data_IF_459526301178
#
_entry.id   IF_459526301178
#
_cell.length_a   1.000
_cell.length_b   1.000
_cell.length_c   1.000
_cell.angle_alpha   90.00
_cell.angle_beta   90.00
_cell.angle_gamma   90.00
#
_symmetry.space_group_name_H-M   'P 1'
#
loop_
_entity.id
_entity.type
_entity.pdbx_description
1 polymer ?
#
# COMPACT_ATOMS: atom_id res chain seq x y z
N UNK A 1 24.22 -1.14 11.48
CA UNK A 1 23.25 -2.05 12.06
C UNK A 1 22.27 -2.70 10.32
N UNK A 2 22.35 -3.95 10.23
CA UNK A 2 21.33 -4.21 9.31
C UNK A 2 20.51 -4.20 9.48
N UNK A 3 19.33 -3.55 8.57
CA UNK A 3 17.93 -2.61 8.23
C UNK A 3 17.44 -3.92 7.94
N UNK A 4 17.22 -5.35 8.20
CA UNK A 4 16.52 -6.44 8.57
C UNK A 4 15.45 -6.45 7.96
N UNK A 5 14.70 -5.11 8.52
CA UNK A 5 12.89 -5.23 8.15
C UNK A 5 12.80 -3.66 7.61
N UNK A 6 11.63 -3.11 7.17
CA UNK A 6 10.52 -1.92 6.51
C UNK A 6 9.63 -1.77 7.51
N UNK A 7 9.01 -0.50 7.45
CA UNK A 7 7.93 -0.55 7.72
C UNK A 7 6.68 0.20 5.94
N UNK A 8 5.87 -0.98 6.12
CA UNK A 8 5.10 -0.60 4.54
C UNK A 8 4.34 0.00 4.90
N UNK A 9 4.17 1.63 4.61
CA UNK A 9 3.21 2.41 4.79
C UNK A 9 1.80 2.64 3.83
N UNK A 10 1.29 1.22 3.89
CA UNK A 10 0.17 0.79 3.20
C UNK A 10 -0.86 0.26 3.44
N UNK A 11 -2.42 0.11 3.58
CA UNK A 11 -3.38 -0.95 3.95
C UNK A 11 -3.94 -1.67 2.96
N UNK A 12 -3.08 -1.46 1.35
CA UNK A 12 -3.21 -2.00 0.27
C UNK A 12 -2.46 -3.75 0.35
N UNK A 13 -3.42 -4.35 0.57
CA UNK A 13 -2.86 -6.09 0.62
C UNK A 13 -2.03 -6.59 -1.02
N UNK A 14 -2.33 -5.72 -2.14
CA UNK A 14 -1.51 -6.53 -3.19
C UNK A 14 0.02 -5.63 -3.05
N UNK A 15 -0.25 -4.50 -2.16
CA UNK A 15 1.42 -4.12 -2.52
C UNK A 15 2.27 -4.83 -1.02
N UNK A 16 1.28 -5.45 -0.23
CA UNK A 16 2.10 -6.15 0.86
C UNK A 16 2.54 -7.96 -0.13
N UNK A 17 1.76 -8.06 -1.03
CA UNK A 17 2.32 -9.33 -2.11
C UNK A 17 3.43 -9.37 -2.68
N UNK A 18 3.10 -8.27 -3.43
CA UNK A 18 4.11 -7.28 -4.54
C UNK A 18 5.22 -7.09 -3.50
N UNK A 19 5.66 -7.00 -2.24
CA UNK A 19 6.70 -6.83 -1.65
C UNK A 19 7.05 -7.99 -1.02
N UNK A 20 6.64 -9.21 -0.51
CA UNK A 20 6.67 -10.10 -0.63
C UNK A 20 7.57 -11.05 -1.53
N UNK A 21 7.48 -10.90 -2.59
CA UNK A 21 8.14 -11.04 -4.11
C UNK A 21 9.83 -10.79 -4.16
N UNK A 22 9.74 -9.40 -3.57
CA UNK A 22 11.41 -9.06 -2.97
C UNK A 22 11.81 -10.01 -2.20
N UNK A 23 11.20 -10.35 -1.47
CA UNK A 23 11.94 -11.23 -0.31
C UNK A 23 12.00 -10.54 1.08
N UNK A 24 11.56 -8.84 1.13
CA UNK A 24 11.36 -7.90 1.83
C UNK A 24 10.52 -8.75 3.29
N UNK A 25 11.36 -8.36 4.38
CA UNK A 25 10.65 -8.66 5.83
C UNK A 25 10.42 -7.31 5.78
N UNK A 26 8.97 -7.00 6.10
CA UNK A 26 7.58 -5.77 6.75
C UNK A 26 6.75 -5.97 7.71
N UNK A 27 6.66 -4.80 8.44
CA UNK A 27 5.36 -4.67 9.08
C UNK A 27 4.60 -3.48 8.36
N UNK A 28 3.14 -3.68 8.20
CA UNK A 28 2.00 -3.10 7.54
C UNK A 28 2.03 -2.14 8.74
N UNK A 29 2.27 -0.97 8.47
CA UNK A 29 1.63 0.47 9.39
C UNK A 29 0.64 1.03 8.42
N UNK A 30 -0.35 1.60 7.91
CA UNK A 30 -1.18 2.75 6.92
C UNK A 30 -0.66 3.84 8.04
N UNK A 31 -0.83 4.75 6.77
CA UNK A 31 -0.58 6.24 6.40
C UNK A 31 -2.09 6.70 6.69
N UNK A 32 -2.45 7.68 7.73
CA UNK A 32 -3.73 8.11 7.90
C UNK A 32 -3.55 9.75 7.52
N UNK A 33 -3.47 9.97 6.15
CA UNK A 33 -3.61 11.33 5.81
C UNK A 33 -4.49 11.61 4.71
N UNK A 34 -4.70 12.59 4.60
CA UNK A 34 -5.66 13.49 3.77
C UNK A 34 -5.34 12.98 2.05
N UNK A 35 -6.17 12.52 1.67
CA UNK A 35 -5.60 11.96 0.15
C UNK A 35 -6.15 13.17 -0.68
N UNK A 36 -6.37 14.38 -1.00
CA UNK A 36 -6.97 15.48 -1.75
C UNK A 36 -5.73 15.91 -2.57
N UNK A 37 -6.84 16.01 -4.15
CA UNK A 37 -5.77 16.83 -5.17
C UNK A 37 -6.33 18.04 -4.99
N UNK A 38 -4.45 18.83 -5.14
CA UNK A 38 -4.40 20.25 -4.88
C UNK A 38 -5.18 21.00 -6.67
N UNK A 39 -6.01 21.86 -6.22
CA UNK A 39 -6.64 22.78 -8.12
C UNK A 39 -5.55 22.91 -8.85
N UNK A 40 -5.66 22.50 -9.99
CA UNK A 40 -4.91 22.10 -10.92
C UNK A 40 -3.83 21.44 -10.63
N UNK A 41 -3.43 20.53 -9.62
CA UNK A 41 -2.32 19.31 -9.62
C UNK A 41 -2.27 18.36 -10.44
N UNK A 42 -0.90 18.24 -11.33
CA UNK A 42 -0.21 17.28 -12.33
C UNK A 42 -0.93 16.06 -11.07
N UNK A 43 -1.35 15.01 -12.08
CA UNK A 43 -1.79 13.41 -11.74
C UNK A 43 0.01 12.78 -10.98
N UNK A 44 0.94 13.12 -11.88
CA UNK A 44 2.28 12.78 -11.55
C UNK A 44 2.92 13.84 -10.53
N UNK A 45 2.49 14.59 -10.02
CA UNK A 45 2.86 15.58 -9.09
C UNK A 45 2.28 14.97 -8.29
N UNK A 46 0.62 15.06 -7.96
CA UNK A 46 0.05 14.58 -6.85
C UNK A 46 0.46 13.17 -6.64
N UNK A 47 0.35 12.23 -6.87
CA UNK A 47 0.96 10.32 -6.70
C UNK A 47 2.49 10.88 -5.75
N UNK A 48 3.41 11.13 -6.61
CA UNK A 48 4.53 11.69 -5.96
C UNK A 48 4.40 12.20 -4.55
N UNK A 49 3.70 13.39 -4.37
CA UNK A 49 3.44 14.07 -2.87
C UNK A 49 2.92 13.36 -2.00
N UNK A 50 1.72 12.31 -2.47
CA UNK A 50 1.62 11.58 -1.45
C UNK A 50 2.02 10.34 -1.00
N UNK A 51 3.23 9.89 -2.44
CA UNK A 51 4.01 8.66 -1.71
C UNK A 51 4.87 9.27 -0.67
N UNK A 52 5.35 10.27 -1.09
CA UNK A 52 6.12 11.30 0.17
C UNK A 52 5.70 11.65 1.78
N UNK A 53 4.25 12.19 1.37
CA UNK A 53 3.18 12.34 2.87
C UNK A 53 3.62 10.98 3.72
N UNK A 54 3.18 9.98 2.61
CA UNK A 54 3.21 8.65 3.43
C UNK A 54 3.98 8.49 4.12
N UNK A 55 5.02 8.41 3.49
CA UNK A 55 6.46 7.69 3.91
C UNK A 55 6.71 8.16 5.27
N UNK A 56 7.10 10.01 4.87
CA UNK A 56 6.85 10.98 6.65
C UNK A 56 6.36 10.43 7.70
N UNK A 57 4.69 10.58 7.37
CA UNK A 57 3.95 10.62 7.96
C UNK A 57 3.90 9.01 9.10
N UNK A 58 4.22 8.16 8.65
CA UNK A 58 4.51 6.76 8.98
C UNK A 58 5.82 6.91 9.71
N UNK A 59 6.86 7.61 9.38
CA UNK A 59 8.30 7.51 10.01
C UNK A 59 8.10 8.51 11.60
N UNK A 60 7.43 9.80 11.30
CA UNK A 60 7.11 10.46 12.43
C UNK A 60 6.60 10.12 13.31
N UNK A 61 5.55 8.99 13.16
CA UNK A 61 5.10 7.78 14.15
C UNK A 61 5.46 7.22 14.62
N UNK A 62 6.78 6.61 14.01
CA UNK A 62 7.29 5.29 14.75
C UNK A 62 8.44 6.30 15.40
N UNK A 63 9.02 7.09 14.93
CA UNK A 63 10.40 7.76 15.26
C UNK A 63 9.58 8.50 17.03
N UNK A 64 8.23 9.16 16.86
CA UNK A 64 7.86 9.30 17.95
C UNK A 64 7.11 8.04 19.09
N UNK A 65 7.62 6.97 18.91
CA UNK A 65 7.45 5.77 19.95
C UNK A 65 9.12 5.69 21.22
N UNK A 66 8.46 6.10 22.02
CA UNK A 66 9.07 5.48 23.07
C UNK A 66 10.29 4.16 23.20
N UNK A 67 11.18 4.42 22.99
CA UNK A 67 12.35 2.83 22.43
C UNK A 67 12.70 2.88 21.59
N UNK A 68 12.25 4.40 20.59
CA UNK A 68 13.12 3.91 18.84
C UNK A 68 14.78 3.74 19.08
N UNK A 69 15.25 2.71 18.38
CA UNK A 69 16.50 2.34 18.64
C UNK A 69 17.80 3.37 18.99
N UNK A 70 18.62 3.59 19.15
CA UNK A 70 19.20 5.63 18.80
C UNK A 70 20.09 4.92 17.31
N UNK A 71 20.05 4.20 16.51
CA UNK A 71 20.07 4.69 15.24
C UNK A 71 18.82 5.16 14.16
N UNK A 72 17.70 5.29 14.67
CA UNK A 72 16.79 6.40 14.46
C UNK A 72 16.02 4.78 14.34
N UNK A 73 14.71 5.09 13.75
CA UNK A 73 13.68 4.27 12.93
C UNK A 73 13.86 3.62 12.04
N UNK A 74 13.66 2.61 11.66
CA UNK A 74 13.65 1.57 10.55
C UNK A 74 13.12 1.98 9.17
N UNK A 75 13.10 1.89 7.95
CA UNK A 75 13.01 2.75 6.65
C UNK A 75 11.68 2.19 6.66
N UNK A 76 10.69 3.29 5.69
CA UNK A 76 9.61 3.34 5.89
C UNK A 76 9.24 3.44 4.21
N UNK A 77 8.38 2.92 3.65
CA UNK A 77 8.10 2.34 2.13
C UNK A 77 6.53 2.69 2.33
N UNK A 78 6.17 3.81 1.24
CA UNK A 78 5.49 4.19 1.18
C UNK A 78 5.13 3.86 -1.03
N UNK A 79 3.63 3.71 -1.09
CA UNK A 79 3.39 4.13 -2.96
C UNK A 79 1.94 4.96 -2.87
N UNK A 80 1.62 5.44 -4.07
CA UNK A 80 0.68 6.01 -4.54
C UNK A 80 0.17 5.83 -5.95
N UNK A 81 -1.01 5.51 -6.27
CA UNK A 81 -1.25 5.29 -7.95
C UNK A 81 -2.24 5.93 -8.12
N UNK A 82 -2.36 6.79 -9.28
CA UNK A 82 -3.33 7.10 -9.74
C UNK A 82 -3.61 7.32 -11.36
N UNK A 83 -4.68 6.95 -11.86
CA UNK A 83 -4.93 6.57 -13.56
C UNK A 83 -5.20 8.23 -13.84
N UNK A 84 -5.04 8.59 -15.13
CA UNK A 84 -5.76 9.53 -15.92
C UNK A 84 -6.77 9.18 -15.81
N UNK A 85 -7.64 8.76 -16.48
CA UNK A 85 -9.36 8.35 -16.52
C UNK A 85 -9.81 7.38 -15.39
N UNK A 86 -11.27 7.89 -15.24
CA UNK A 86 -11.56 7.12 -14.19
C UNK A 86 -12.64 6.58 -14.11
N UNK A 87 -13.40 6.45 -15.37
CA UNK A 87 -14.75 5.31 -15.53
C UNK A 87 -14.61 4.40 -16.70
N UNK A 88 -14.76 2.94 -16.64
CA UNK A 88 -14.96 1.82 -17.65
C UNK A 88 -15.11 1.99 -18.55
N UNK A 89 -16.46 3.10 -18.97
CA UNK A 89 -16.76 3.25 -20.00
C UNK A 89 -15.85 4.10 -20.80
N UNK A 90 -15.24 5.04 -20.04
CA UNK A 90 -14.37 5.89 -21.12
C UNK A 90 -13.23 4.67 -21.97
N UNK A 91 -12.40 4.08 -20.59
CA UNK A 91 -11.53 3.31 -20.99
C UNK A 91 -11.47 1.84 -21.94
N UNK A 92 -12.53 1.85 -22.47
CA UNK A 92 -13.25 0.63 -23.72
C UNK A 92 -12.25 1.43 -25.04
N UNK A 93 -11.73 -0.03 -25.46
CA UNK A 93 -11.12 0.94 -26.84
C UNK A 93 -9.87 2.02 -26.95
N UNK A 94 -9.56 2.35 -25.44
CA UNK A 94 -8.54 3.07 -25.55
C UNK A 94 -6.98 2.93 -24.94
N UNK A 95 -5.75 3.37 -25.16
CA UNK A 95 -5.22 3.13 -24.02
C UNK A 95 -5.33 4.57 -23.05
N UNK A 96 -4.78 4.38 -21.48
CA UNK A 96 -4.59 5.07 -20.64
C UNK A 96 -3.46 5.04 -20.25
N UNK A 97 -2.87 5.79 -19.28
CA UNK A 97 -1.94 6.16 -18.22
C UNK A 97 -1.89 5.63 -16.72
N UNK A 98 -1.14 5.00 -16.34
CA UNK A 98 -1.03 4.76 -14.92
C UNK A 98 0.43 5.01 -14.39
N UNK A 99 0.50 5.66 -13.03
CA UNK A 99 1.38 6.56 -12.64
C UNK A 99 1.43 5.93 -10.98
N UNK A 100 2.58 5.34 -11.02
CA UNK A 100 2.87 5.05 -9.34
C UNK A 100 4.00 5.33 -8.61
N UNK A 101 3.79 6.24 -7.96
CA UNK A 101 5.11 6.62 -6.90
C UNK A 101 5.42 5.69 -5.99
N UNK A 102 6.55 5.51 -5.79
CA UNK A 102 7.12 4.83 -4.88
C UNK A 102 8.09 6.00 -3.86
N UNK A 103 7.74 6.13 -2.61
CA UNK A 103 9.00 6.35 -1.80
C UNK A 103 9.16 6.05 -0.88
N UNK A 104 10.76 6.35 -0.60
CA UNK A 104 11.08 5.36 0.70
C UNK A 104 12.59 6.42 1.23
N UNK A 105 11.53 6.46 2.57
CA UNK A 105 12.32 7.28 4.22
C UNK A 105 13.23 6.44 4.72
N UNK A 106 14.63 6.91 4.71
CA UNK A 106 15.95 5.85 5.08
C UNK A 106 16.36 6.74 6.11
N UNK A 107 16.58 6.91 7.22
CA UNK A 107 17.34 7.97 8.29
C UNK A 107 16.67 9.38 7.84
N UNK A 108 17.89 10.14 7.27
CA UNK A 108 17.59 11.60 6.87
C UNK A 108 17.48 11.91 5.46
N UNK A 109 17.12 10.89 4.58
CA UNK A 109 17.32 9.94 3.08
C UNK A 109 16.02 10.51 3.06
N UNK A 110 14.91 11.25 2.14
CA UNK A 110 13.51 10.71 1.81
C UNK A 110 13.64 10.99 0.09
N UNK A 111 13.39 9.75 0.02
CA UNK A 111 13.95 9.91 -2.25
C UNK A 111 12.25 8.95 -2.54
N UNK A 112 11.79 9.18 -4.08
CA UNK A 112 10.81 9.17 -4.61
C UNK A 112 10.86 8.57 -5.73
N UNK A 113 10.47 7.49 -6.64
CA UNK A 113 10.71 7.39 -7.83
C UNK A 113 9.56 6.95 -8.38
N UNK A 114 8.71 7.61 -9.75
CA UNK A 114 7.68 7.53 -10.02
C UNK A 114 7.82 6.94 -11.78
N UNK A 115 7.09 5.48 -11.50
CA UNK A 115 6.84 4.50 -12.94
C UNK A 115 5.68 5.06 -13.27
N UNK A 116 5.72 4.88 -14.77
CA UNK A 116 4.59 4.99 -15.84
C UNK A 116 4.56 4.31 -16.88
N UNK A 117 2.92 3.70 -16.77
CA UNK A 117 2.79 2.74 -17.65
C UNK A 117 1.46 2.98 -18.53
N UNK A 118 1.85 2.43 -19.76
CA UNK A 118 0.08 2.36 -20.35
C UNK A 118 -0.42 1.16 -20.44
N UNK A 119 -1.85 1.09 -20.84
CA UNK A 119 -2.60 -0.22 -20.31
C UNK A 119 -3.98 0.56 -21.69
N UNK A 120 -3.78 -0.92 -22.58
CA UNK A 120 -5.17 -0.69 -23.78
C UNK A 120 -5.77 -1.52 -23.25
N UNK A 121 -6.88 -1.12 -22.86
CA UNK A 121 -8.68 -1.89 -23.14
C UNK A 121 -8.92 -2.42 -24.83
N UNK A 122 -9.32 -3.41 -25.16
CA UNK A 122 -10.12 -4.06 -25.68
C UNK A 122 -11.91 -3.34 -25.91
N UNK A 123 -11.79 -3.00 -26.79
CA UNK A 123 -13.45 -2.97 -26.88
C UNK A 123 -14.20 -3.58 -26.11
N UNK A 124 -15.13 -2.85 -24.77
CA UNK A 124 -15.88 -3.90 -24.01
C UNK A 124 -17.65 -3.38 -23.98
N UNK A 125 -18.38 -4.26 -24.05
CA UNK A 125 -19.61 -3.98 -24.01
C UNK A 125 -19.89 -3.62 -22.50
N UNK A 126 -21.90 -3.05 -23.05
CA UNK A 126 -21.99 -2.20 -21.51
C UNK A 126 -22.45 -3.77 -20.49
N UNK A 127 -22.94 -4.65 -21.31
CA UNK A 127 -23.34 -5.69 -20.22
C UNK A 127 -22.35 -5.94 -19.73
N UNK A 128 -21.13 -6.63 -20.07
CA UNK A 128 -19.72 -6.91 -19.61
C UNK A 128 -19.40 -5.99 -18.33
N UNK A 129 -19.27 -4.69 -18.66
CA UNK A 129 -19.01 -3.54 -17.82
C UNK A 129 -19.86 -3.50 -16.58
N UNK A 130 -21.24 -3.57 -16.94
CA UNK A 130 -22.17 -3.61 -15.18
C UNK A 130 -22.03 -5.32 -14.82
N UNK A 131 -21.41 -6.47 -15.94
CA UNK A 131 -21.45 -7.83 -14.72
C UNK A 131 -20.21 -7.26 -14.10
N UNK A 132 -19.12 -6.67 -14.63
CA UNK A 132 -17.92 -6.45 -13.53
C UNK A 132 -18.27 -5.52 -12.42
N UNK A 133 -19.11 -4.62 -12.65
CA UNK A 133 -19.62 -3.12 -11.43
C UNK A 133 -20.21 -4.64 -10.40
N UNK A 134 -21.26 -5.28 -10.79
CA UNK A 134 -21.52 -6.66 -10.18
C UNK A 134 -20.51 -7.28 -9.17
N UNK A 135 -19.73 -7.24 -9.49
CA UNK A 135 -18.77 -8.28 -8.91
C UNK A 135 -17.97 -7.25 -7.52
N UNK A 136 -18.33 -6.29 -7.31
CA UNK A 136 -17.82 -5.37 -6.13
C UNK A 136 -16.34 -4.90 -6.37
N UNK A 137 -15.60 -5.51 -7.59
CA UNK A 137 -14.42 -5.32 -7.51
C UNK A 137 -13.48 -4.07 -7.92
N UNK A 138 -14.30 -2.85 -8.42
CA UNK A 138 -14.51 -1.96 -8.73
C UNK A 138 -13.91 -0.77 -7.59
N UNK A 139 -14.58 -0.90 -6.82
CA UNK A 139 -15.14 0.10 -5.98
C UNK A 139 -13.70 0.58 -4.81
N UNK A 140 -12.45 -0.45 -4.85
CA UNK A 140 -11.35 -0.14 -3.89
C UNK A 140 -10.21 -0.05 -4.78
N UNK A 141 -10.70 0.70 -6.16
CA UNK A 141 -9.47 0.68 -7.02
C UNK A 141 -9.56 2.13 -7.70
N UNK A 142 -7.88 2.38 -7.55
CA UNK A 142 -7.74 3.74 -8.50
C UNK A 142 -8.11 3.23 -9.74
N UNK A 143 -9.22 4.33 -10.53
CA UNK A 143 -9.52 3.74 -11.95
C UNK A 143 -10.82 2.93 -11.86
N UNK A 144 -10.88 2.47 -10.96
CA UNK A 144 -11.72 1.23 -11.14
C UNK A 144 -12.04 0.40 -11.45
N UNK A 145 -10.48 -0.66 -11.87
CA UNK A 145 -10.37 -1.86 -12.28
C UNK A 145 -9.16 -2.52 -11.18
N UNK A 146 -9.09 -3.83 -11.79
CA UNK A 146 -7.89 -4.39 -10.87
C UNK A 146 -7.18 -5.32 -11.81
N UNK A 147 -6.02 -5.07 -12.71
CA UNK A 147 -5.29 -5.92 -13.44
C UNK A 147 -4.97 -7.20 -13.28
N UNK A 148 -5.04 -7.72 -11.85
CA UNK A 148 -4.88 -9.12 -11.24
C UNK A 148 -6.34 -9.57 -11.31
N UNK A 149 -7.37 -9.02 -11.27
CA UNK A 149 -8.68 -9.60 -10.58
C UNK A 149 -9.32 -9.70 -12.38
N UNK A 150 -10.69 -9.73 -12.50
CA UNK A 150 -11.74 -10.07 -13.79
C UNK A 150 -11.62 -8.58 -14.60
N UNK A 151 -10.98 -7.86 -14.35
CA UNK A 151 -10.80 -6.86 -15.73
C UNK A 151 -9.43 -7.33 -16.52
N UNK A 152 -8.79 -8.20 -16.17
CA UNK A 152 -7.19 -8.58 -16.97
C UNK A 152 -8.11 -9.16 -18.15
N UNK A 153 -9.27 -9.57 -18.03
CA UNK A 153 -9.82 -10.00 -19.59
C UNK A 153 -10.29 -8.92 -20.59
N UNK A 154 -9.92 -7.58 -19.95
CA UNK A 154 -10.45 -5.93 -20.75
C UNK A 154 -9.04 -5.54 -21.52
N UNK A 155 -8.17 -5.80 -20.80
CA UNK A 155 -6.55 -5.39 -21.44
C UNK A 155 -6.01 -6.27 -22.36
N UNK A 156 -6.16 -5.47 -23.50
CA UNK A 156 -5.49 -5.91 -24.75
C UNK A 156 -3.41 -5.80 -24.67
N UNK A 157 -3.47 -4.86 -23.95
CA UNK A 157 -1.70 -4.71 -24.24
C UNK A 157 -1.16 -3.55 -22.62
N UNK A 158 -0.18 -4.25 -22.13
CA UNK A 158 0.54 -3.38 -21.38
C UNK A 158 1.84 -3.06 -21.76
N UNK A 159 2.27 -1.94 -21.49
CA UNK A 159 3.70 -1.34 -21.90
C UNK A 159 3.93 -0.94 -20.78
N UNK A 160 5.13 -1.08 -20.47
CA UNK A 160 5.88 -0.73 -18.79
C UNK A 160 6.33 -1.84 -17.73
N UNK A 161 5.65 -1.32 -16.46
CA UNK A 161 6.15 -2.11 -15.07
C UNK A 161 4.47 -2.77 -15.12
N UNK A 162 4.09 -4.03 -15.11
CA UNK A 162 3.14 -4.65 -14.40
C UNK A 162 2.67 -4.45 -13.19
N UNK A 163 3.58 -4.58 -11.81
CA UNK A 163 3.95 -4.59 -10.60
C UNK A 163 3.55 -3.00 -10.35
N UNK A 164 3.52 -2.15 -11.67
CA UNK A 164 3.39 -0.45 -10.77
C UNK A 164 2.08 -0.42 -11.27
N UNK A 165 1.61 -1.07 -12.32
CA UNK A 165 -0.08 -1.08 -12.33
C UNK A 165 -0.90 -1.86 -11.40
N UNK A 166 -0.46 -2.92 -11.01
CA UNK A 166 -0.65 -3.24 -9.81
C UNK A 166 -1.01 -2.73 -8.37
N UNK A 167 -0.03 -1.82 -8.31
CA UNK A 167 0.03 -0.57 -7.65
C UNK A 167 1.81 -0.82 -6.61
N UNK A 168 2.34 -1.38 -6.95
CA UNK A 168 3.85 -1.43 -6.18
C UNK A 168 4.77 -1.42 -7.42
N UNK A 169 5.72 -0.12 -7.90
CA UNK A 169 6.77 -0.86 -9.13
C UNK A 169 8.02 -1.68 -8.21
N UNK A 170 8.11 -2.59 -8.96
CA UNK A 170 8.66 -3.83 -7.97
C UNK A 170 10.80 -3.27 -8.38
N UNK A 171 10.86 -3.14 -9.76
CA UNK A 171 12.31 -2.58 -9.89
C UNK A 171 12.83 -0.75 -9.48
N UNK A 172 11.74 -0.37 -9.48
CA UNK A 172 12.09 0.59 -8.38
C UNK A 172 12.15 0.78 -7.40
N UNK A 173 11.13 -0.19 -6.61
CA UNK A 173 10.78 0.00 -4.99
C UNK A 173 12.83 -1.02 -4.81
N UNK A 174 13.06 -1.86 -5.73
CA UNK A 174 14.22 -3.23 -5.31
C UNK A 174 15.80 -2.03 -5.23
N UNK A 175 15.12 -0.76 -6.33
CA UNK A 175 16.30 0.18 -6.39
C UNK A 175 16.89 1.10 -4.88
N UNK A 176 15.60 1.44 -4.22
CA UNK A 176 15.52 2.39 -3.66
C UNK A 176 15.87 1.73 -1.97
N UNK A 177 15.34 0.11 -2.11
CA UNK A 177 15.77 -0.44 -0.91
C UNK A 177 17.38 -0.79 -0.69
N UNK A 178 17.76 -1.26 -2.38
CA UNK A 178 19.03 -1.38 -2.17
C UNK A 178 20.00 0.02 -1.60
N UNK A 179 19.75 1.17 -2.45
CA UNK A 179 20.39 2.50 -1.77
C UNK A 179 20.18 2.93 -0.20
N UNK A 180 18.86 2.32 0.35
CA UNK A 180 18.81 2.20 1.49
C UNK A 180 19.69 0.91 2.66
N UNK A 181 20.23 -0.22 2.07
CA UNK A 181 20.73 -0.96 2.33
C UNK A 181 20.12 -2.40 2.81
N UNK A 182 18.68 -1.96 2.54
CA UNK A 182 18.15 -3.51 2.68
C UNK A 182 18.04 -4.61 2.01
N UNK A 183 18.30 -5.40 3.09
CA UNK A 183 18.63 -6.64 1.86
C UNK A 183 17.37 -7.18 1.56
N UNK A 184 17.83 -7.82 0.19
CA UNK A 184 16.13 -8.43 -1.24
C UNK A 184 16.55 -9.95 -0.75
N UNK A 185 15.74 -10.75 -1.21
CA UNK A 185 15.99 -12.03 -1.22
C UNK A 185 15.96 -12.73 0.01
N UNK A 186 15.76 -12.43 1.38
CA UNK A 186 15.55 -12.72 2.66
C UNK A 186 14.85 -13.90 2.86
N UNK A 187 15.39 -15.01 2.67
CA UNK A 187 14.57 -16.39 3.12
C UNK A 187 13.16 -16.23 4.64
N UNK A 188 13.81 -15.42 5.58
CA UNK A 188 13.54 -15.41 6.48
C UNK A 188 11.86 -14.85 6.86
N UNK A 189 11.59 -15.41 7.74
CA UNK A 189 9.75 -15.02 7.95
C UNK A 189 9.68 -13.60 8.52
N UNK A 190 8.43 -12.71 8.19
CA UNK A 190 8.71 -11.73 8.64
C UNK A 190 8.36 -11.98 10.25
N UNK A 191 8.88 -10.35 11.15
CA UNK A 191 8.68 -10.75 12.52
C UNK A 191 7.59 -10.83 13.25
N UNK A 192 7.14 -11.46 13.86
CA UNK A 192 6.32 -11.95 14.94
C UNK A 192 5.64 -10.27 15.16
N UNK A 193 4.72 -10.43 15.35
CA UNK A 193 3.66 -9.08 16.22
C UNK A 193 3.92 -9.30 17.14
N UNK A 194 4.88 -8.28 18.27
CA UNK A 194 4.79 -8.07 19.59
C UNK A 194 3.35 -8.13 19.66
N UNK A 195 2.76 -8.94 20.28
CA UNK A 195 1.59 -8.61 21.09
C UNK A 195 1.35 -7.78 22.33
N UNK A 196 0.82 -6.66 22.09
CA UNK A 196 0.76 -5.55 23.36
C UNK A 196 0.52 -5.69 24.19
N UNK A 197 0.64 -6.46 25.80
CA UNK A 197 0.05 -6.90 26.63
C UNK A 197 -0.01 -5.98 27.91
N UNK A 198 -0.53 -5.23 27.11
CA UNK A 198 -1.09 -4.47 28.16
C UNK A 198 -2.90 -3.84 27.98
N UNK A 199 -3.34 -4.93 27.44
CA UNK A 199 -4.70 -5.07 27.36
C UNK A 199 -5.05 -6.36 28.36
N UNK A 200 -4.90 -7.07 28.88
CA UNK A 200 -5.35 -8.11 30.09
C UNK A 200 -5.03 -8.10 31.41
N UNK A 201 -5.77 -7.12 31.83
CA UNK A 201 -5.85 -6.50 33.00
C UNK A 201 -6.99 -5.94 33.55
N UNK A 202 -7.77 -6.86 34.52
CA UNK A 202 -9.12 -6.82 35.27
C UNK A 202 -10.08 -7.13 34.92
N UNK A 203 -10.30 -8.08 34.69
CA UNK A 203 -12.31 -8.44 35.36
C UNK A 203 -12.64 -8.03 36.50
N UNK A 204 -12.99 -7.28 37.11
CA UNK A 204 -13.23 -6.90 38.33
C UNK A 204 -14.40 -8.18 38.39
N UNK A 205 -14.05 -9.41 39.05
CA UNK A 205 -15.30 -10.20 40.03
C UNK A 205 -16.24 -9.38 41.06
N UNK A 206 -17.64 -9.06 40.14
CA UNK A 206 -18.81 -9.04 40.93
C UNK A 206 -18.88 -9.93 41.81
N UNK A 207 -19.54 -8.72 43.46
CA UNK A 207 -19.16 -10.10 44.59
C UNK A 207 -20.92 -10.78 44.75
N UNK A 208 -20.67 -12.27 45.12
CA UNK A 208 -21.97 -13.20 44.57
C UNK A 208 -23.16 -12.51 44.89
N UNK A 209 -24.15 -12.78 45.07
CA UNK A 209 -25.29 -12.49 45.85
C UNK A 209 -25.87 -13.70 46.39
N UNK A 210 -25.74 -13.81 47.66
CA UNK A 210 -26.31 -14.80 48.58
C UNK A 210 -27.82 -15.22 48.32
N UNK A 211 -27.65 -16.71 49.04
CA UNK A 211 -28.89 -17.30 49.23
C UNK A 211 -29.62 -17.01 50.20
N UNK A 212 -30.91 -16.86 49.67
CA UNK A 212 -31.76 -16.27 50.77
C UNK A 212 -32.99 -18.20 51.05
N UNK A 213 -32.33 -19.05 51.07
CA UNK A 213 -34.05 -19.98 51.57
C UNK A 213 -34.38 -19.64 52.37
N UNK A 214 -36.07 -19.77 52.32
CA UNK A 214 -37.03 -19.73 53.42
C UNK A 214 -38.61 -19.22 53.45
N UNK A 215 -39.55 -19.49 53.16
CA UNK A 215 -40.24 -20.32 53.99
C UNK A 215 -40.98 -20.55 52.94
#
# INVERSE_FOLDING_TARGET
MKKDFIYLASASPRRGELLRQLGVRFEVLPAHIAEIQAAGEAPNAYVTRLALAKADAVWERVAARAGAPPAGPRPVLAADTAEAMAMLAELSGRTHRVLTAVALRCGRSLEALLCRSEVRFRVTTAEERAAYCRSGEPFDKAGGYGIQGRAAMFVEHLSGSYSSVVGLPLFETSALLERCGVPLWSDEPPPKRRRDRRTAGRVDKLPGTGDARTA
#
